data_IF_889204866161
#
_entry.id   IF_889204866161
#
_cell.length_a   1.000
_cell.length_b   1.000
_cell.length_c   1.000
_cell.angle_alpha   90.00
_cell.angle_beta   90.00
_cell.angle_gamma   90.00
#
_symmetry.space_group_name_H-M   'P 1'
#
loop_
_entity.id
_entity.type
_entity.pdbx_description
1 polymer ?
#
# COMPACT_ATOMS: atom_id res chain seq x y z
N UNK A 1 -3.95 -11.76 -19.56
CA UNK A 1 -4.53 -12.20 -18.76
C UNK A 1 -4.49 -13.98 -18.68
N UNK A 2 -3.51 -14.77 -18.31
CA UNK A 2 -3.50 -16.02 -18.69
C UNK A 2 -4.68 -17.04 -17.81
N UNK A 3 -5.61 -16.33 -17.45
CA UNK A 3 -6.46 -17.25 -16.61
C UNK A 3 -7.42 -17.33 -17.87
N UNK A 4 -7.32 -17.66 -19.15
CA UNK A 4 -7.99 -18.07 -20.38
C UNK A 4 -7.48 -19.68 -20.84
N UNK A 5 -6.61 -19.46 -20.65
CA UNK A 5 -5.28 -20.84 -21.30
C UNK A 5 -5.87 -21.83 -20.84
N UNK A 6 -6.05 -22.14 -19.21
CA UNK A 6 -6.62 -23.39 -19.30
C UNK A 6 -8.01 -23.67 -19.37
N UNK A 7 -9.08 -22.63 -19.95
CA UNK A 7 -10.20 -23.11 -20.28
C UNK A 7 -10.08 -23.37 -22.18
N UNK A 8 -9.11 -22.88 -23.06
CA UNK A 8 -8.75 -22.89 -24.36
C UNK A 8 -8.09 -24.19 -24.77
N UNK A 9 -7.15 -24.68 -23.59
CA UNK A 9 -6.14 -25.84 -23.64
C UNK A 9 -7.51 -27.16 -23.24
N UNK A 10 -8.60 -26.88 -22.82
CA UNK A 10 -9.41 -28.08 -22.11
C UNK A 10 -10.42 -28.35 -23.34
N UNK A 11 -10.66 -27.11 -24.03
CA UNK A 11 -11.64 -27.08 -25.26
C UNK A 11 -10.92 -27.79 -26.27
N UNK A 12 -9.50 -27.63 -26.55
CA UNK A 12 -8.91 -28.20 -27.64
C UNK A 12 -8.76 -30.04 -27.10
N UNK A 13 -8.57 -30.32 -25.79
CA UNK A 13 -8.41 -31.21 -25.61
C UNK A 13 -9.25 -32.71 -25.51
N UNK A 14 -10.63 -31.86 -25.15
CA UNK A 14 -11.92 -32.55 -25.70
C UNK A 14 -12.08 -32.95 -27.09
N UNK A 15 -11.45 -32.62 -27.90
CA UNK A 15 -11.98 -32.73 -29.28
C UNK A 15 -11.37 -34.54 -29.52
N UNK A 16 -12.59 -35.24 -30.18
CA UNK A 16 -12.49 -36.44 -30.43
C UNK A 16 -12.31 -36.80 -31.80
N UNK A 17 -12.16 -35.77 -33.07
CA UNK A 17 -12.58 -35.81 -33.87
C UNK A 17 -11.49 -36.11 -34.67
N UNK A 18 -11.63 -36.64 -36.12
CA UNK A 18 -10.84 -36.66 -37.54
C UNK A 18 -9.03 -36.03 -36.75
N UNK A 19 -9.29 -34.73 -36.57
CA UNK A 19 -8.19 -33.84 -36.42
C UNK A 19 -7.15 -33.91 -34.78
N UNK A 20 -7.74 -34.68 -33.88
CA UNK A 20 -7.42 -34.88 -32.67
C UNK A 20 -6.03 -34.76 -32.38
N UNK A 21 -5.36 -35.75 -33.48
CA UNK A 21 -3.67 -35.83 -33.08
C UNK A 21 -2.83 -34.58 -33.84
N UNK A 22 -3.49 -33.76 -34.93
CA UNK A 22 -3.34 -32.35 -35.34
C UNK A 22 -3.31 -31.50 -34.49
N UNK A 23 -4.22 -31.66 -33.85
CA UNK A 23 -4.71 -30.34 -32.86
C UNK A 23 -3.50 -30.42 -31.64
N UNK A 24 -3.24 -31.82 -31.14
CA UNK A 24 -2.38 -31.91 -30.10
C UNK A 24 -1.01 -31.59 -30.70
N UNK A 25 -0.79 -32.36 -31.69
CA UNK A 25 0.79 -31.50 -31.68
C UNK A 25 0.83 -30.46 -32.53
N UNK A 26 0.11 -29.81 -33.19
CA UNK A 26 0.43 -28.60 -33.76
C UNK A 26 -0.28 -27.32 -32.43
N UNK A 27 -0.27 -27.87 -31.55
CA UNK A 27 -1.66 -26.47 -30.27
C UNK A 27 -1.00 -26.83 -28.99
N UNK A 28 -1.71 -27.92 -28.66
CA UNK A 28 -1.77 -28.66 -27.51
C UNK A 28 0.05 -28.89 -26.82
N UNK A 29 1.11 -29.69 -27.27
CA UNK A 29 2.23 -29.71 -26.97
C UNK A 29 2.88 -28.83 -27.00
N UNK A 30 3.07 -27.26 -27.54
CA UNK A 30 3.42 -26.06 -27.51
C UNK A 30 2.88 -25.78 -26.21
N UNK A 31 1.16 -25.97 -26.42
CA UNK A 31 0.86 -24.97 -24.70
C UNK A 31 1.08 -25.37 -23.46
N UNK A 32 1.44 -26.79 -23.60
CA UNK A 32 2.07 -27.76 -22.21
C UNK A 32 3.57 -26.88 -21.74
N UNK A 33 4.28 -27.14 -23.07
CA UNK A 33 5.57 -26.52 -22.76
C UNK A 33 5.65 -25.56 -22.24
N UNK A 34 5.04 -24.60 -23.32
CA UNK A 34 5.08 -22.96 -22.55
C UNK A 34 4.17 -22.94 -20.93
N UNK A 35 3.00 -23.60 -21.26
CA UNK A 35 2.30 -22.93 -19.42
C UNK A 35 2.81 -24.10 -18.53
N UNK A 36 4.32 -24.50 -18.31
CA UNK A 36 4.72 -25.25 -17.37
C UNK A 36 5.10 -24.44 -16.32
N UNK A 37 5.89 -25.33 -15.18
CA UNK A 37 6.40 -24.51 -14.08
C UNK A 37 7.71 -23.89 -13.59
N UNK A 38 8.53 -23.79 -15.40
CA UNK A 38 9.74 -23.84 -15.69
C UNK A 38 9.04 -22.30 -17.05
N UNK A 39 8.66 -21.98 -17.45
CA UNK A 39 8.10 -21.14 -18.31
C UNK A 39 6.56 -20.22 -17.85
N UNK A 40 5.24 -20.61 -18.23
CA UNK A 40 4.30 -19.07 -17.81
C UNK A 40 4.02 -19.01 -16.13
N UNK A 41 4.00 -20.68 -15.86
CA UNK A 41 3.56 -20.74 -14.65
C UNK A 41 4.05 -19.96 -13.40
N UNK A 42 5.52 -20.23 -13.53
CA UNK A 42 7.13 -19.66 -12.50
C UNK A 42 6.73 -17.73 -12.90
N UNK A 43 6.50 -17.45 -14.10
CA UNK A 43 6.28 -15.63 -14.40
C UNK A 43 4.82 -15.38 -13.88
N UNK A 44 3.70 -16.52 -13.19
CA UNK A 44 2.84 -16.10 -12.57
C UNK A 44 3.33 -16.06 -11.13
N UNK A 45 3.27 -17.38 -10.95
CA UNK A 45 4.05 -17.46 -9.38
C UNK A 45 4.81 -16.01 -9.04
N UNK A 46 5.83 -15.78 -9.82
CA UNK A 46 6.78 -14.31 -9.79
C UNK A 46 5.71 -12.75 -9.08
N UNK A 47 4.76 -13.05 -10.27
CA UNK A 47 3.59 -11.81 -10.47
C UNK A 47 2.93 -12.17 -8.61
N UNK A 48 2.03 -13.22 -8.16
CA UNK A 48 1.56 -13.73 -7.60
C UNK A 48 2.23 -13.33 -6.02
N UNK A 49 3.49 -13.85 -5.68
CA UNK A 49 4.25 -13.34 -4.54
C UNK A 49 4.81 -12.05 -4.45
N UNK A 50 5.19 -11.36 -5.57
CA UNK A 50 5.78 -10.06 -5.63
C UNK A 50 4.63 -8.83 -5.45
N UNK A 51 3.41 -8.72 -6.49
CA UNK A 51 2.66 -7.68 -6.18
C UNK A 51 1.49 -7.90 -5.22
N UNK A 52 1.41 -7.10 -4.71
CA UNK A 52 0.15 -6.43 -4.10
C UNK A 52 -1.13 -6.71 -4.18
N UNK A 53 -1.69 -7.65 -4.34
CA UNK A 53 -3.23 -7.44 -4.99
C UNK A 53 -4.19 -6.93 -4.70
N UNK A 54 -4.33 -6.67 -2.55
CA UNK A 54 -5.13 -6.21 -2.53
C UNK A 54 -5.04 -4.40 -2.43
N UNK A 55 -3.87 -3.80 -2.65
CA UNK A 55 -3.76 -2.36 -3.00
C UNK A 55 -3.62 -2.05 -4.33
N UNK A 56 -3.47 -3.43 -5.47
CA UNK A 56 -3.92 -3.16 -6.77
C UNK A 56 -5.46 -2.58 -6.81
N UNK A 57 -6.34 -3.27 -5.86
CA UNK A 57 -7.61 -3.13 -5.82
C UNK A 57 -8.24 -1.76 -5.39
N UNK A 58 -7.55 -1.15 -5.49
CA UNK A 58 -7.13 0.44 -4.39
C UNK A 58 -6.72 1.20 -5.67
N UNK A 59 -5.98 0.66 -6.84
CA UNK A 59 -5.50 1.72 -7.40
C UNK A 59 -3.77 1.94 -7.36
N UNK A 60 -3.52 1.54 -6.39
CA UNK A 60 -2.28 1.31 -5.83
C UNK A 60 -0.95 -0.06 -6.74
N UNK A 61 0.05 0.55 -6.98
CA UNK A 61 0.78 -0.67 -7.76
C UNK A 61 2.03 -0.29 -6.95
N UNK A 62 2.40 -1.46 -6.14
CA UNK A 62 3.33 -1.68 -5.00
C UNK A 62 3.70 -3.24 -5.34
N UNK A 63 4.92 -3.39 -4.43
CA UNK A 63 5.45 -4.95 -4.00
C UNK A 63 4.58 -5.01 -2.79
N UNK A 64 4.11 -6.58 -2.51
CA UNK A 64 3.56 -7.29 -1.93
C UNK A 64 4.77 -6.80 -0.43
N UNK A 65 4.57 -6.50 0.92
CA UNK A 65 5.03 -6.76 1.89
C UNK A 65 5.79 -7.70 2.62
N UNK A 66 4.82 -9.04 2.21
CA UNK A 66 5.37 -10.36 2.43
C UNK A 66 6.38 -10.67 1.49
N UNK A 67 6.57 -10.27 -0.01
CA UNK A 67 7.60 -10.53 -0.86
C UNK A 67 9.04 -10.31 0.39
N UNK A 68 9.32 -9.40 0.94
CA UNK A 68 10.75 -9.46 1.41
C UNK A 68 10.63 -8.82 2.55
N UNK A 69 11.60 -9.41 3.80
CA UNK A 69 11.36 -9.54 5.25
C UNK A 69 11.51 -7.90 5.79
N UNK A 70 12.51 -7.54 4.99
CA UNK A 70 12.92 -5.82 5.46
C UNK A 70 11.82 -5.13 4.86
N UNK A 71 11.01 -5.20 3.90
CA UNK A 71 10.11 -4.64 3.96
C UNK A 71 8.79 -4.89 4.64
N UNK A 72 8.32 -6.01 5.09
CA UNK A 72 7.83 -6.57 6.12
C UNK A 72 8.01 -5.23 7.42
N UNK A 73 8.98 -5.71 8.04
CA UNK A 73 9.79 -5.47 8.85
C UNK A 73 9.24 -3.32 8.99
N UNK A 74 9.35 -2.93 8.08
CA UNK A 74 9.20 -1.64 7.75
C UNK A 74 7.68 -1.39 7.66
N UNK A 75 7.01 -2.53 7.42
CA UNK A 75 5.63 -2.09 7.24
C UNK A 75 5.11 -2.45 8.23
N UNK A 76 5.25 -3.13 9.29
CA UNK A 76 5.16 -3.59 10.85
C UNK A 76 5.22 -1.80 11.78
N UNK A 77 6.31 -1.81 11.48
CA UNK A 77 7.23 -0.44 12.52
C UNK A 77 5.94 0.46 11.91
N UNK A 78 5.85 0.68 10.34
CA UNK A 78 4.74 2.50 10.08
C UNK A 78 3.51 2.06 10.85
N UNK A 79 2.89 0.99 10.63
CA UNK A 79 1.83 0.19 11.37
C UNK A 79 1.31 0.38 12.87
N UNK A 80 2.93 -0.26 13.61
CA UNK A 80 2.44 0.38 15.06
C UNK A 80 3.16 1.52 15.11
N UNK A 81 3.47 2.87 14.77
CA UNK A 81 3.89 4.04 14.46
C UNK A 81 2.54 4.89 14.16
N UNK A 82 1.44 4.30 13.24
CA UNK A 82 0.79 4.94 12.63
C UNK A 82 -0.56 4.61 14.04
N UNK A 83 -0.87 3.48 14.58
CA UNK A 83 -1.73 3.02 15.65
C UNK A 83 -1.32 4.23 17.17
N UNK A 84 -0.11 4.11 17.57
CA UNK A 84 0.15 5.16 18.18
C UNK A 84 -0.37 6.80 18.15
N UNK A 85 -0.13 7.24 16.62
CA UNK A 85 -0.64 8.50 16.29
C UNK A 85 -2.04 8.22 16.41
N UNK A 86 -2.77 7.34 16.06
CA UNK A 86 -4.22 7.22 16.37
C UNK A 86 -4.68 7.26 17.85
N UNK A 87 -4.42 6.52 18.78
CA UNK A 87 -4.34 6.61 20.04
C UNK A 87 -4.24 8.16 20.84
N UNK A 88 -2.91 8.96 20.08
CA UNK A 88 -2.71 10.25 21.03
C UNK A 88 -3.75 11.34 20.49
N UNK A 89 -4.33 10.85 18.61
CA UNK A 89 -5.20 11.96 18.31
C UNK A 89 -6.68 11.44 19.37
N UNK A 90 -7.20 9.77 19.53
CA UNK A 90 -7.74 10.29 20.68
C UNK A 90 -8.11 10.72 21.96
N UNK A 91 -6.58 10.84 22.57
CA UNK A 91 -6.19 11.19 24.00
C UNK A 91 -6.49 12.72 23.75
N UNK A 92 -5.86 13.23 22.65
CA UNK A 92 -6.00 15.04 23.15
C UNK A 92 -7.79 15.31 22.15
N UNK A 93 -8.30 14.59 21.27
CA UNK A 93 -9.40 14.97 21.42
C UNK A 93 -10.35 15.03 22.87
N UNK A 94 -10.10 14.06 23.83
CA UNK A 94 -10.46 14.02 24.93
C UNK A 94 -10.20 15.17 26.14
N UNK A 95 -8.83 15.54 25.65
CA UNK A 95 -8.42 16.91 26.33
C UNK A 95 -8.77 17.99 26.22
N UNK A 96 -8.91 18.06 24.54
CA UNK A 96 -9.73 19.24 24.04
C UNK A 96 -11.61 19.25 24.46
N UNK A 97 -12.00 18.33 24.92
CA UNK A 97 -13.16 18.13 24.98
C UNK A 97 -14.09 18.37 23.66
N UNK A 98 -13.18 17.27 22.51
CA UNK A 98 -13.63 17.73 20.96
C UNK A 98 -14.38 16.22 20.48
N UNK A 99 -14.87 16.17 19.72
CA UNK A 99 -15.27 15.29 19.00
C UNK A 99 -14.26 13.90 18.33
N UNK A 100 -14.17 12.93 18.19
CA UNK A 100 -13.20 12.47 17.11
C UNK A 100 -13.84 12.58 15.69
N UNK A 101 -12.91 13.33 14.66
CA UNK A 101 -13.09 12.98 13.11
C UNK A 101 -14.10 13.85 12.61
N UNK A 102 -14.85 14.64 14.07
CA UNK A 102 -15.30 15.68 13.41
C UNK A 102 -14.76 16.83 14.59
N UNK A 103 -14.94 16.91 15.43
CA UNK A 103 -14.43 18.47 16.34
C UNK A 103 -13.30 18.39 15.70
N UNK A 104 -11.94 17.28 16.36
CA UNK A 104 -10.71 17.57 15.84
C UNK A 104 -10.27 16.14 14.60
N UNK A 105 -9.41 16.56 13.76
CA UNK A 105 -9.28 15.98 12.57
C UNK A 105 -8.12 15.56 12.45
N UNK A 106 -7.29 14.56 12.30
CA UNK A 106 -6.06 13.97 12.02
C UNK A 106 -5.69 14.16 10.62
N UNK A 107 -5.00 15.31 10.71
CA UNK A 107 -4.44 15.17 8.59
C UNK A 107 -3.03 14.73 8.31
N UNK A 108 -2.61 14.36 7.28
CA UNK A 108 -1.18 13.99 7.01
C UNK A 108 -1.27 15.13 5.96
N UNK A 109 -0.09 16.45 6.05
CA UNK A 109 0.04 17.26 5.46
C UNK A 109 1.70 16.94 4.77
N UNK A 110 2.05 17.37 3.67
CA UNK A 110 3.22 16.93 2.60
C UNK A 110 4.63 18.15 3.65
N UNK A 111 4.01 19.19 4.44
CA UNK A 111 5.33 20.09 4.85
C UNK A 111 5.05 19.94 6.12
N UNK A 112 4.50 19.22 6.93
CA UNK A 112 4.20 18.76 8.40
C UNK A 112 4.40 17.70 9.07
N UNK A 113 3.34 16.61 7.86
CA UNK A 113 3.24 15.76 8.42
C UNK A 113 2.38 14.81 8.33
N UNK A 114 1.89 14.38 9.85
CA UNK A 114 0.91 14.28 10.68
C UNK A 114 0.64 15.44 11.46
N UNK A 115 -0.31 15.86 11.75
CA UNK A 115 -0.71 17.21 11.84
C UNK A 115 -2.33 17.13 12.93
N UNK A 116 -2.69 17.90 13.75
CA UNK A 116 -4.17 17.96 14.14
C UNK A 116 -4.86 18.84 13.52
N UNK A 117 -6.35 18.98 12.93
CA UNK A 117 -6.90 20.14 12.18
C UNK A 117 -8.39 20.44 13.19
N UNK A 118 -8.48 21.27 13.32
CA UNK A 118 -10.16 21.35 14.27
C UNK A 118 -10.63 22.98 12.87
N UNK A 119 -11.79 23.09 13.07
CA UNK A 119 -12.64 23.93 12.49
C UNK A 119 -12.86 25.26 13.20
N UNK A 120 -12.74 26.08 12.37
CA UNK A 120 -13.25 27.64 12.58
C UNK A 120 -14.18 27.83 13.71
N UNK A 121 -14.70 26.87 13.87
CA UNK A 121 -16.30 26.50 14.60
C UNK A 121 -15.60 26.81 16.26
N UNK A 122 -15.04 25.60 16.17
CA UNK A 122 -14.19 24.78 17.39
C UNK A 122 -13.23 25.57 17.97
N UNK A 123 -12.54 25.78 17.13
CA UNK A 123 -11.33 26.69 17.53
C UNK A 123 -11.25 27.81 18.78
N UNK A 124 -12.33 28.96 18.66
CA UNK A 124 -12.82 29.55 19.87
C UNK A 124 -13.08 29.30 21.50
N UNK A 125 -13.14 27.82 21.11
CA UNK A 125 -13.46 27.36 22.68
C UNK A 125 -12.61 26.43 22.99
N UNK A 126 -11.27 25.80 22.07
CA UNK A 126 -10.06 25.09 22.44
C UNK A 126 -9.27 26.69 22.45
N UNK A 127 -9.15 27.81 22.35
CA UNK A 127 -8.20 28.95 21.81
C UNK A 127 -7.63 28.93 23.41
N UNK A 128 -7.61 29.00 24.49
CA UNK A 128 -7.05 28.97 26.03
C UNK A 128 -6.25 27.39 25.56
N UNK A 129 -6.57 26.18 25.87
CA UNK A 129 -5.51 24.95 25.75
C UNK A 129 -4.51 25.29 24.81
N UNK A 130 -4.92 25.76 23.35
CA UNK A 130 -4.51 25.91 22.06
C UNK A 130 -2.96 26.21 22.76
N UNK A 131 -2.94 27.46 22.89
CA UNK A 131 -1.80 28.56 23.12
C UNK A 131 -0.67 28.13 24.73
N UNK A 132 -1.61 27.27 25.19
CA UNK A 132 -0.46 26.78 26.27
C UNK A 132 0.39 25.52 26.37
N UNK A 133 -0.78 24.79 25.62
CA UNK A 133 -0.14 23.23 25.35
C UNK A 133 0.36 22.81 23.81
N UNK A 134 0.04 23.30 23.08
CA UNK A 134 0.30 23.40 21.44
C UNK A 134 0.79 24.55 20.51
N UNK A 135 1.52 23.70 19.44
CA UNK A 135 2.04 24.50 18.61
C UNK A 135 1.36 24.71 17.49
N UNK A 136 0.60 26.31 17.57
CA UNK A 136 0.13 26.17 15.98
C UNK A 136 1.17 26.36 14.78
N UNK A 137 0.82 25.15 13.91
CA UNK A 137 1.44 25.54 12.65
C UNK A 137 0.86 26.15 10.79
N UNK A 138 -0.40 26.23 11.29
CA UNK A 138 -1.16 26.85 10.08
C UNK A 138 -2.79 27.05 10.51
N UNK A 139 -3.02 28.67 10.19
CA UNK A 139 -4.24 29.15 10.27
C UNK A 139 -4.46 29.24 9.01
N UNK A 140 -6.00 29.06 8.29
CA UNK A 140 -6.58 29.29 7.13
C UNK A 140 -7.91 29.32 7.48
N UNK A 141 -8.86 30.10 5.98
CA UNK A 141 -10.64 29.64 6.45
C UNK A 141 -10.89 29.17 6.95
N UNK A 142 -10.68 27.77 6.66
CA UNK A 142 -11.73 26.43 7.22
C UNK A 142 -10.94 25.80 8.43
N UNK A 143 -9.97 26.39 8.73
CA UNK A 143 -9.68 25.90 10.45
C UNK A 143 -8.27 26.30 10.31
N UNK A 144 -7.89 25.23 11.48
CA UNK A 144 -6.56 26.00 12.39
C UNK A 144 -6.01 24.34 12.61
N UNK A 145 -4.46 24.50 11.93
CA UNK A 145 -3.40 23.14 12.25
C UNK A 145 -2.75 23.61 13.40
N UNK A 146 -2.37 22.50 14.26
CA UNK A 146 -1.49 22.34 15.06
C UNK A 146 -1.29 20.80 15.52
N UNK A 147 -0.54 21.30 16.00
CA UNK A 147 0.56 19.91 16.57
C UNK A 147 1.28 20.09 18.37
N UNK A 148 1.64 19.28 18.67
CA UNK A 148 2.49 18.70 19.87
C UNK A 148 3.93 18.20 19.59
N UNK A 149 4.61 18.42 20.81
CA UNK A 149 5.74 17.25 20.87
C UNK A 149 6.03 16.04 20.34
N UNK A 150 4.42 15.45 20.75
CA UNK A 150 4.43 13.81 20.84
C UNK A 150 4.16 13.44 19.32
N UNK A 151 3.05 14.36 18.57
CA UNK A 151 2.52 14.25 17.32
C UNK A 151 3.95 14.03 16.34
N UNK A 152 4.24 14.98 16.80
CA UNK A 152 5.91 16.00 16.11
C UNK A 152 6.68 14.88 15.85
N UNK A 153 7.48 14.12 17.29
CA UNK A 153 8.21 12.91 17.09
C UNK A 153 7.62 11.68 16.35
N UNK A 154 6.14 11.28 16.69
CA UNK A 154 5.28 10.02 15.82
C UNK A 154 5.42 10.17 14.10
N UNK A 155 5.13 11.64 14.02
CA UNK A 155 5.25 11.94 12.97
C UNK A 155 6.69 11.83 12.02
N UNK A 156 7.60 12.34 12.56
CA UNK A 156 9.03 12.59 11.84
C UNK A 156 9.52 11.38 11.89
N UNK A 157 9.00 10.20 13.06
CA UNK A 157 9.76 8.69 12.62
C UNK A 157 8.79 7.84 11.81
N UNK A 158 7.68 8.23 11.52
CA UNK A 158 6.99 7.77 10.23
C UNK A 158 7.46 8.28 9.01
N UNK A 159 7.65 9.62 8.95
CA UNK A 159 8.26 9.63 8.17
C UNK A 159 9.65 9.28 7.11
N UNK A 160 9.99 9.05 8.56
CA UNK A 160 11.44 8.30 8.15
C UNK A 160 11.81 6.47 7.74
N UNK A 161 10.53 5.99 8.24
CA UNK A 161 10.03 4.63 8.08
C UNK A 161 9.29 4.61 6.57
N UNK A 162 8.78 5.56 6.39
CA UNK A 162 8.07 5.40 5.24
C UNK A 162 9.15 5.83 3.54
N UNK A 163 10.21 6.65 3.60
CA UNK A 163 11.26 7.09 3.42
C UNK A 163 12.14 5.52 2.74
N UNK A 164 12.75 5.07 3.82
CA UNK A 164 13.16 3.75 3.82
C UNK A 164 12.19 2.72 2.91
N UNK A 165 11.03 2.79 3.54
CA UNK A 165 10.31 1.49 3.09
C UNK A 165 10.24 1.55 1.55
N UNK A 166 10.00 3.13 0.96
CA UNK A 166 9.57 3.20 -0.66
C UNK A 166 11.29 3.14 -1.10
N UNK A 167 12.39 3.71 -0.57
CA UNK A 167 13.54 3.46 -1.09
C UNK A 167 13.76 1.94 -1.26
N UNK A 168 13.25 0.97 -0.63
CA UNK A 168 13.40 -0.87 -0.73
C UNK A 168 12.22 -0.84 -1.73
N UNK A 169 10.91 -0.92 -1.76
CA UNK A 169 10.50 -1.03 -2.92
C UNK A 169 10.82 -0.72 -4.00
N UNK A 170 11.02 0.23 -4.03
CA UNK A 170 11.93 0.97 -5.55
C UNK A 170 13.09 -0.45 -6.33
N UNK A 171 14.20 -0.82 -5.18
CA UNK A 171 15.15 -1.75 -5.57
C UNK A 171 14.30 -3.05 -5.74
N UNK A 172 13.08 -3.45 -4.97
CA UNK A 172 12.51 -4.65 -5.11
C UNK A 172 11.71 -4.46 -6.71
N UNK A 173 11.53 -3.83 -7.01
CA UNK A 173 10.74 -3.30 -8.32
C UNK A 173 11.20 -3.60 -9.37
N UNK A 174 12.97 -2.74 -9.52
CA UNK A 174 13.72 -2.71 -10.11
C UNK A 174 14.39 -4.37 -10.44
N UNK A 175 14.26 -4.88 -9.26
CA UNK A 175 14.55 -6.74 -9.51
C UNK A 175 13.61 -7.67 -9.89
N UNK A 176 12.51 -7.33 -9.76
CA UNK A 176 11.30 -7.79 -10.09
C UNK A 176 11.02 -7.78 -11.60
N UNK A 177 11.26 -6.89 -11.84
CA UNK A 177 11.08 -6.25 -13.41
C UNK A 177 12.35 -6.94 -14.08
N UNK A 178 13.35 -6.65 -13.67
CA UNK A 178 14.47 -7.98 -14.07
C UNK A 178 14.26 -9.01 -14.52
N UNK A 179 13.97 -9.53 -13.33
CA UNK A 179 13.31 -11.41 -13.08
C UNK A 179 12.40 -11.46 -14.13
N UNK A 180 11.09 -10.71 -13.97
CA UNK A 180 10.15 -10.36 -15.39
C UNK A 180 10.67 -10.82 -16.40
N UNK A 181 11.54 -9.80 -17.19
CA UNK A 181 11.85 -9.89 -18.61
C UNK A 181 12.62 -11.36 -18.65
N UNK A 182 13.02 -12.25 -18.29
CA UNK A 182 13.60 -13.25 -18.63
C UNK A 182 12.86 -14.38 -18.97
N UNK A 183 11.31 -13.83 -18.58
CA UNK A 183 10.30 -14.87 -19.47
C UNK A 183 9.88 -14.85 -20.73
N UNK A 184 10.79 -13.53 -21.43
CA UNK A 184 10.20 -12.88 -22.43
C UNK A 184 11.30 -13.27 -23.56
N UNK A 185 12.55 -13.86 -22.96
CA UNK A 185 13.76 -14.69 -23.99
C UNK A 185 13.25 -16.01 -23.74
#
# INVERSE_FOLDING_TARGET
SSLRLPYIKGAIERYEGEFSSLLKSKYLDALDYWTDDDHLNKFIALVEAAVDLEQLENGEYMISASYDSKLLDLKNQMDAVEKQIQILHKQTANELDLPVDKGLKLDKSTQFGHVFRITKKEEPKVRKKLNVSFIVLETRKDGVKFTNTKLKKLGDQYGKLLEEYTSVQKELVARVVQTAATFSE
#
